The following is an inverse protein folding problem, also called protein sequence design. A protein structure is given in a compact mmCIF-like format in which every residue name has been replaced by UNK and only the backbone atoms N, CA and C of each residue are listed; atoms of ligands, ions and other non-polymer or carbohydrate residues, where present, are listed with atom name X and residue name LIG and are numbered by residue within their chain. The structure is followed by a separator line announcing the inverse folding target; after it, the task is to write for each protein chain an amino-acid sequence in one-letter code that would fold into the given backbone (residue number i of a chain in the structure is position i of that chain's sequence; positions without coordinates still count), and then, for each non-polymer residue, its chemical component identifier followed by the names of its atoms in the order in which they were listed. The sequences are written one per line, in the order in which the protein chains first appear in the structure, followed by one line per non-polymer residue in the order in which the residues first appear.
data_IF_558089552605
#
_entry.id   IF_558089552605
#
_cell.length_a   1.000
_cell.length_b   1.000
_cell.length_c   1.000
_cell.angle_alpha   90.00
_cell.angle_beta   90.00
_cell.angle_gamma   90.00
#
_symmetry.space_group_name_H-M   'P 1'
#
loop_
_entity.id
_entity.type
_entity.pdbx_description
1 polymer ?
#
# COMPACT_ATOMS: atom_id res chain seq x y z
N UNK A 1 4.51 -1.96 -16.94
CA UNK A 1 4.77 -1.86 -18.29
C UNK A 1 6.20 -1.42 -18.85
N UNK A 2 6.85 -0.43 -17.86
CA UNK A 2 8.27 0.24 -18.45
C UNK A 2 9.15 -0.99 -18.31
N UNK A 3 9.50 -1.66 -16.71
CA UNK A 3 10.11 -3.05 -16.55
C UNK A 3 10.00 -3.99 -18.17
N UNK A 4 8.59 -4.53 -18.16
CA UNK A 4 9.05 -5.08 -20.14
C UNK A 4 9.34 -4.53 -21.07
N UNK A 5 8.75 -3.19 -20.98
CA UNK A 5 9.58 -3.01 -22.35
C UNK A 5 11.22 -2.12 -21.96
N UNK A 6 11.37 -2.10 -21.52
CA UNK A 6 12.78 -1.99 -21.16
C UNK A 6 13.79 -3.31 -21.32
N UNK A 7 12.95 -4.44 -20.76
CA UNK A 7 13.72 -5.46 -20.65
C UNK A 7 14.04 -6.19 -22.50
N UNK A 8 12.79 -5.73 -22.55
CA UNK A 8 12.51 -6.69 -24.05
C UNK A 8 13.42 -5.47 -25.13
N UNK A 9 13.21 -3.57 -25.01
CA UNK A 9 14.30 -3.47 -25.64
C UNK A 9 15.71 -3.81 -25.89
N UNK A 10 16.72 -3.86 -24.17
CA UNK A 10 17.69 -4.15 -24.06
C UNK A 10 17.92 -5.35 -24.22
N UNK A 11 17.24 -6.30 -24.44
CA UNK A 11 17.33 -7.83 -25.88
C UNK A 11 17.28 -7.87 -26.79
N UNK A 12 16.94 -6.44 -27.54
CA UNK A 12 16.99 -6.37 -28.76
C UNK A 12 15.65 -6.63 -30.06
N UNK A 13 14.76 -6.41 -28.81
CA UNK A 13 13.48 -6.18 -29.02
C UNK A 13 12.53 -4.62 -28.99
N UNK A 14 12.88 -4.16 -30.54
CA UNK A 14 12.10 -2.81 -30.61
C UNK A 14 10.71 -2.96 -30.94
N UNK A 15 9.62 -3.16 -30.11
CA UNK A 15 8.74 -3.12 -29.97
C UNK A 15 7.31 -2.76 -29.11
N UNK A 16 6.62 -1.33 -29.04
CA UNK A 16 5.78 -0.63 -28.56
C UNK A 16 4.80 -2.12 -27.74
N UNK A 17 4.28 -2.59 -28.67
CA UNK A 17 3.40 -3.91 -28.38
C UNK A 17 3.98 -4.94 -27.33
N UNK A 18 4.83 -4.96 -27.07
CA UNK A 18 5.35 -5.79 -25.91
C UNK A 18 5.72 -5.23 -24.44
N UNK A 19 4.98 -3.89 -24.11
CA UNK A 19 3.83 -3.12 -23.18
C UNK A 19 2.76 -3.36 -23.20
N UNK A 20 1.90 -3.92 -23.70
CA UNK A 20 0.54 -4.06 -24.03
C UNK A 20 0.20 -4.66 -22.97
N UNK A 21 -1.68 -4.66 -22.64
CA UNK A 21 -1.77 -3.38 -23.29
C UNK A 21 -1.61 -2.56 -21.48
N UNK A 22 -1.36 -1.37 -22.21
CA UNK A 22 -1.41 0.15 -22.08
C UNK A 22 -2.61 1.00 -21.72
N UNK A 23 -3.07 0.96 -20.53
CA UNK A 23 -4.23 2.40 -20.39
C UNK A 23 -3.75 4.07 -19.85
N UNK A 24 -4.67 4.43 -20.33
CA UNK A 24 -4.58 5.76 -19.93
C UNK A 24 -4.70 6.22 -18.30
N UNK A 25 -3.89 6.31 -17.41
CA UNK A 25 -4.22 6.89 -15.89
C UNK A 25 -5.45 7.78 -15.57
N UNK A 26 -5.31 8.75 -16.57
CA UNK A 26 -6.64 10.26 -16.64
C UNK A 26 -7.75 9.20 -16.15
N UNK A 27 -8.85 9.80 -15.46
CA UNK A 27 -9.86 9.41 -15.51
C UNK A 27 -10.38 7.83 -14.79
N UNK A 28 -9.36 7.31 -14.47
CA UNK A 28 -9.31 6.11 -13.69
C UNK A 28 -9.82 6.33 -12.01
N UNK A 29 -9.81 5.10 -11.72
CA UNK A 29 -10.76 5.48 -10.09
C UNK A 29 -9.69 5.01 -9.04
N UNK A 30 -9.32 5.54 -8.10
CA UNK A 30 -8.22 5.10 -7.36
C UNK A 30 -8.23 4.95 -6.06
N UNK A 31 -8.88 3.81 -5.72
CA UNK A 31 -9.58 3.67 -4.26
C UNK A 31 -8.00 3.39 -2.99
N UNK A 32 -9.01 4.00 -1.98
CA UNK A 32 -6.98 4.43 -0.84
C UNK A 32 -8.12 3.53 0.17
N UNK A 33 -7.56 2.56 0.95
CA UNK A 33 -7.90 2.04 2.09
C UNK A 33 -6.96 2.61 3.22
N UNK A 34 -7.57 3.24 4.17
CA UNK A 34 -7.45 3.66 5.12
C UNK A 34 -6.69 4.93 5.06
N UNK A 35 -7.24 6.35 5.39
CA UNK A 35 -6.51 7.88 5.23
C UNK A 35 -6.16 8.62 6.17
N UNK A 36 -4.86 7.97 6.60
CA UNK A 36 -3.91 8.47 7.71
C UNK A 36 -3.00 9.30 6.71
N UNK A 37 -1.86 9.73 7.86
CA UNK A 37 -0.83 10.60 6.50
C UNK A 37 -0.72 9.76 5.78
N UNK A 38 -0.06 8.84 5.32
CA UNK A 38 0.40 8.36 4.06
C UNK A 38 -0.81 8.18 3.02
N UNK A 39 -2.24 8.21 3.66
CA UNK A 39 -2.99 8.14 2.69
C UNK A 39 -3.53 9.19 2.09
N UNK A 40 -3.55 10.12 2.56
CA UNK A 40 -3.18 11.78 2.53
C UNK A 40 -2.51 12.15 1.61
N UNK A 41 -1.11 12.08 1.95
CA UNK A 41 0.04 12.01 1.30
C UNK A 41 -0.04 11.24 -0.35
N UNK A 42 -0.53 10.14 -0.34
CA UNK A 42 -1.37 9.36 -1.84
C UNK A 42 -2.32 10.41 -2.38
N UNK A 43 -2.81 10.39 -2.07
CA UNK A 43 -3.76 11.32 -2.49
C UNK A 43 -3.70 13.10 -2.76
N UNK A 44 -3.13 13.57 -2.45
CA UNK A 44 -2.50 14.55 -2.60
C UNK A 44 -1.57 14.46 -4.10
N UNK A 45 -0.71 13.61 -4.13
CA UNK A 45 -0.10 13.32 -5.53
C UNK A 45 -0.51 12.96 -6.26
N UNK A 46 -1.74 11.84 -6.86
CA UNK A 46 -2.24 11.03 -7.51
C UNK A 46 -3.17 12.11 -7.96
N UNK A 47 -3.62 13.43 -7.40
CA UNK A 47 -4.47 14.20 -8.34
C UNK A 47 -3.48 14.93 -9.51
N UNK A 48 -2.43 14.61 -9.41
CA UNK A 48 -1.76 15.08 -10.60
C UNK A 48 -1.48 14.25 -12.04
N UNK A 49 -2.20 12.86 -11.66
CA UNK A 49 -2.70 12.37 -12.56
C UNK A 49 -4.46 11.98 -13.40
N UNK A 50 -4.91 12.89 -12.75
CA UNK A 50 -5.63 13.33 -13.03
C UNK A 50 -6.99 12.03 -12.70
N UNK A 51 -6.74 11.10 -12.03
CA UNK A 51 -7.87 10.42 -11.55
C UNK A 51 -8.74 10.60 -10.52
N UNK A 52 -9.56 9.86 -10.35
CA UNK A 52 -10.98 10.01 -9.46
C UNK A 52 -10.63 9.16 -7.73
N UNK A 53 -10.83 10.01 -7.08
CA UNK A 53 -9.77 9.27 -5.53
C UNK A 53 -11.25 9.38 -4.61
N UNK A 54 -11.22 7.74 -4.38
CA UNK A 54 -12.26 7.26 -3.36
C UNK A 54 -11.39 7.03 -1.96
N UNK A 55 -11.79 6.60 -0.98
CA UNK A 55 -11.56 6.58 0.25
C UNK A 55 -12.14 6.11 1.03
N UNK A 56 -11.72 4.70 1.79
CA UNK A 56 -12.36 3.73 2.71
C UNK A 56 -11.47 4.13 4.14
N UNK A 57 -12.08 4.43 5.18
CA UNK A 57 -11.58 4.71 6.36
C UNK A 57 -12.48 4.93 7.24
N UNK A 58 -12.61 4.14 8.32
CA UNK A 58 -14.22 3.75 9.29
C UNK A 58 -14.11 5.11 10.60
N UNK A 59 -12.53 5.46 10.54
CA UNK A 59 -12.23 5.65 11.75
C UNK A 59 -11.81 7.68 11.27
N UNK A 60 -11.80 7.83 10.06
CA UNK A 60 -12.01 9.57 9.51
C UNK A 60 -13.51 9.93 9.44
N UNK A 61 -13.79 10.77 9.70
CA UNK A 61 -14.87 11.44 9.08
C UNK A 61 -15.22 11.60 7.85
N UNK A 62 -16.41 11.86 7.18
CA UNK A 62 -16.56 11.65 5.31
C UNK A 62 -16.21 13.26 5.27
N UNK A 63 -16.79 14.12 5.67
CA UNK A 63 -16.43 15.25 5.75
C UNK A 63 -15.14 15.62 5.36
N UNK A 64 -14.15 15.19 6.66
CA UNK A 64 -12.42 15.38 6.42
C UNK A 64 -11.78 14.62 5.29
N UNK A 65 -12.78 13.58 4.54
CA UNK A 65 -12.13 13.36 3.49
C UNK A 65 -12.45 13.90 2.31
N UNK A 66 -13.88 14.34 2.38
CA UNK A 66 -14.51 15.18 0.99
C UNK A 66 -13.39 16.67 1.28
N UNK A 67 -13.18 17.48 2.28
CA UNK A 67 -12.43 18.40 2.48
C UNK A 67 -11.21 18.14 1.61
N UNK A 68 -10.42 17.02 1.42
CA UNK A 68 -9.11 16.88 1.01
C UNK A 68 -9.92 16.19 -0.64
N UNK A 69 -11.10 16.35 -1.12
CA UNK A 69 -11.28 16.66 -2.16
C UNK A 69 -11.60 14.65 -3.00
N UNK A 70 -11.44 13.97 -1.75
CA UNK A 70 -12.03 12.51 -2.19
C UNK A 70 -13.09 12.08 -1.48
N UNK A 71 -13.89 11.39 -2.47
CA UNK A 71 -15.24 10.53 -2.57
C UNK A 71 -15.18 9.65 -1.08
N UNK A 72 -15.33 9.44 0.07
CA UNK A 72 -15.76 8.84 0.52
C UNK A 72 -16.71 7.80 0.43
N UNK A 73 -16.62 6.35 0.70
CA UNK A 73 -17.24 5.20 0.24
C UNK A 73 -16.80 3.96 1.47
N UNK A 74 -18.47 2.75 1.25
CA UNK A 74 -17.94 1.87 1.80
C UNK A 74 -17.22 0.88 1.32
N UNK A 75 -16.56 -0.22 2.27
CA UNK A 75 -15.73 -1.67 1.38
C UNK A 75 -16.02 -1.55 0.38
N UNK A 76 -17.51 -2.29 0.00
CA UNK A 76 -17.73 -2.92 -1.21
C UNK A 76 -17.86 -1.80 -2.50
N UNK A 77 -18.04 -0.76 -2.48
CA UNK A 77 -18.06 0.50 -3.77
C UNK A 77 -16.52 0.16 -3.98
N UNK A 78 -15.74 0.38 -2.95
CA UNK A 78 -14.30 1.22 -3.06
C UNK A 78 -13.55 -0.12 -3.95
N UNK A 79 -14.45 -1.36 -3.57
CA UNK A 79 -13.55 -3.01 -4.31
C UNK A 79 -14.22 -3.17 -5.68
N UNK A 80 -15.66 -2.73 -5.57
CA UNK A 80 -15.85 -3.12 -7.13
C UNK A 80 -15.51 -1.38 -8.29
N UNK A 81 -15.49 -0.44 -7.56
CA UNK A 81 -14.84 0.46 -8.44
C UNK A 81 -13.51 0.81 -8.70
N UNK A 82 -12.84 0.42 -7.84
CA UNK A 82 -10.88 0.80 -8.43
C UNK A 82 -10.64 0.37 -9.48
N UNK A 83 -10.09 1.21 -10.32
CA UNK A 83 -9.12 0.67 -11.22
C UNK A 83 -7.64 0.77 -10.42
N UNK A 84 -7.33 1.42 -9.25
CA UNK A 84 -6.24 0.94 -8.79
C UNK A 84 -6.14 1.37 -7.10
N UNK A 85 -6.22 0.07 -6.40
CA UNK A 85 -6.35 -0.17 -5.06
C UNK A 85 -5.28 0.15 -4.12
N UNK A 86 -5.16 0.65 -3.44
CA UNK A 86 -3.80 1.75 -2.68
C UNK A 86 -4.15 0.38 -1.36
N UNK A 87 -3.46 -0.18 -0.52
CA UNK A 87 -3.65 -0.96 1.33
C UNK A 87 -2.51 0.28 1.84
N UNK A 88 -3.22 0.79 2.48
CA UNK A 88 -2.34 1.62 3.57
C UNK A 88 -2.74 1.73 4.81
N UNK A 89 -3.81 0.19 5.37
CA UNK A 89 -4.08 -0.09 6.25
C UNK A 89 -2.75 -0.70 8.03
N UNK A 90 -3.10 0.15 8.69
CA UNK A 90 -2.43 -0.95 9.66
C UNK A 90 -3.30 -2.35 9.90
N UNK A 91 -1.89 -3.43 10.33
CA UNK A 91 -2.22 -4.73 10.57
C UNK A 91 -2.93 -4.52 11.74
N UNK A 92 -3.93 -4.99 11.96
CA UNK A 92 -5.38 -5.13 13.27
C UNK A 92 -6.55 -6.22 12.92
N UNK A 93 -7.37 -6.81 13.67
CA UNK A 93 -8.02 -8.01 13.42
C UNK A 93 -9.17 -7.20 12.22
N UNK A 94 -9.36 -6.28 11.84
CA UNK A 94 -10.21 -5.69 11.27
C UNK A 94 -9.51 -5.67 9.86
N UNK A 95 -8.32 -5.71 9.43
CA UNK A 95 -7.78 -5.34 8.41
C UNK A 95 -7.20 -6.52 8.03
N UNK A 96 -7.16 -7.74 9.19
CA UNK A 96 -6.18 -8.35 8.56
C UNK A 96 -7.19 -9.24 7.41
N UNK A 97 -6.56 -9.93 6.05
CA UNK A 97 -7.18 -10.49 5.57
C UNK A 97 -8.39 -9.54 4.93
N UNK A 98 -8.05 -8.32 4.76
CA UNK A 98 -9.62 -6.91 4.07
C UNK A 98 -9.48 -7.09 2.49
N UNK A 99 -8.62 -8.06 2.08
CA UNK A 99 -8.72 -8.63 0.63
C UNK A 99 -8.63 -9.83 0.77
N UNK A 100 -9.48 -10.69 0.77
CA UNK A 100 -9.70 -12.23 0.16
C UNK A 100 -10.08 -12.83 -0.54
N UNK A 101 -10.55 -14.06 -1.20
CA UNK A 101 -10.82 -14.69 -2.38
C UNK A 101 -12.55 -13.94 -2.61
N UNK A 102 -13.27 -13.60 -1.79
CA UNK A 102 -14.58 -13.18 -2.33
C UNK A 102 -14.34 -11.40 -3.00
N UNK A 103 -13.34 -10.29 -2.12
CA UNK A 103 -13.11 -9.59 -2.45
C UNK A 103 -12.46 -9.50 -3.94
N UNK A 104 -11.42 -10.34 -4.02
CA UNK A 104 -11.15 -10.14 -5.45
C UNK A 104 -11.83 -10.50 -6.73
N UNK A 105 -13.22 -11.36 -6.63
CA UNK A 105 -14.00 -11.87 -7.31
C UNK A 105 -15.24 -10.62 -7.73
N UNK A 106 -15.10 -9.65 -6.51
CA UNK A 106 -15.89 -8.24 -6.83
C UNK A 106 -14.75 -7.15 -7.46
N UNK A 107 -13.66 -7.42 -7.65
CA UNK A 107 -12.60 -6.10 -8.15
C UNK A 107 -13.02 -6.33 -10.07
N UNK A 108 -12.65 -5.21 -10.76
CA UNK A 108 -12.45 -4.87 -12.14
C UNK A 108 -11.23 -5.98 -12.18
N UNK A 109 -11.52 -6.89 -13.57
CA UNK A 109 -10.04 -7.53 -14.13
C UNK A 109 -9.17 -6.61 -14.49
N UNK A 110 -9.52 -5.89 -15.07
CA UNK A 110 -8.44 -4.38 -15.25
C UNK A 110 -7.83 -3.96 -13.73
N UNK A 111 -8.07 -3.87 -12.71
CA UNK A 111 -7.72 -3.73 -11.29
C UNK A 111 -5.88 -4.52 -11.21
N UNK A 112 -5.39 -3.04 -10.70
CA UNK A 112 -4.20 -3.08 -9.84
C UNK A 112 -4.51 -2.91 -8.42
N UNK A 113 -3.87 -3.83 -7.88
CA UNK A 113 -3.55 -3.64 -6.33
C UNK A 113 -2.18 -3.79 -6.08
N UNK A 114 -1.87 -2.09 -5.06
CA UNK A 114 -1.02 -1.96 -4.45
C UNK A 114 -0.30 -1.86 -3.23
N UNK A 115 0.20 -2.38 -2.47
CA UNK A 115 0.21 -2.83 -1.27
C UNK A 115 1.63 -2.19 -0.84
N UNK A 116 1.49 -1.17 0.22
CA UNK A 116 2.97 -0.80 0.21
C UNK A 116 2.87 -0.45 2.17
N UNK A 117 1.47 -0.75 3.06
CA UNK A 117 0.82 -1.43 4.04
C UNK A 117 1.84 -2.02 5.29
N UNK A 118 0.79 -3.60 5.06
CA UNK A 118 1.16 -4.43 5.73
C UNK A 118 0.77 -5.70 4.90
N UNK A 119 1.43 -6.77 4.85
CA UNK A 119 1.42 -7.92 3.85
C UNK A 119 0.01 -8.67 4.63
N UNK A 120 -0.39 -8.90 5.96
CA UNK A 120 -0.90 -9.99 6.22
C UNK A 120 -2.53 -9.05 5.92
N UNK A 121 -2.53 -7.94 5.32
CA UNK A 121 -3.54 -7.25 4.99
C UNK A 121 -4.69 -7.81 4.02
N UNK A 122 -3.83 -8.78 2.95
CA UNK A 122 -3.85 -9.27 1.86
C UNK A 122 -4.14 -10.34 2.27
N UNK A 123 -4.60 -11.73 1.78
CA UNK A 123 -4.04 -12.92 1.96
C UNK A 123 -3.89 -13.55 0.85
N UNK A 124 -2.38 -13.95 1.32
CA UNK A 124 -1.69 -14.56 -0.25
C UNK A 124 -2.19 -15.85 -1.07
N UNK A 125 -2.88 -16.51 -0.48
CA UNK A 125 -3.24 -17.77 -1.63
C UNK A 125 -4.28 -16.97 -2.31
N UNK A 126 -5.62 -15.88 -1.77
CA UNK A 126 -6.42 -15.17 -2.43
C UNK A 126 -5.64 -14.65 -3.64
N UNK A 127 -4.76 -13.81 -3.92
CA UNK A 127 -3.95 -12.94 -4.50
C UNK A 127 -3.31 -13.75 -5.48
N UNK A 128 -2.60 -15.11 -5.23
CA UNK A 128 -1.93 -15.25 -5.86
C UNK A 128 -3.19 -16.15 -6.65
N UNK A 129 -4.28 -16.73 -6.32
CA UNK A 129 -5.39 -17.45 -7.40
C UNK A 129 -5.88 -16.09 -7.94
N UNK A 130 -6.11 -14.80 -7.74
CA UNK A 130 -7.07 -13.59 -8.09
C UNK A 130 -5.78 -12.93 -9.68
N UNK A 131 -4.24 -13.35 -9.40
CA UNK A 131 -3.54 -13.17 -10.46
C UNK A 131 -3.38 -14.02 -11.02
N UNK A 132 -3.37 -15.24 -11.34
CA UNK A 132 -3.41 -16.51 -11.95
C UNK A 132 -4.72 -16.50 -13.00
N UNK A 133 -6.25 -16.79 -12.34
CA UNK A 133 -7.02 -16.24 -12.97
C UNK A 133 -7.89 -15.46 -13.74
N UNK A 134 -6.93 -14.45 -13.47
CA UNK A 134 -6.91 -12.84 -14.08
C UNK A 134 -7.99 -12.13 -13.28
N UNK A 135 -8.16 -12.68 -12.52
CA UNK A 135 -9.48 -11.56 -11.62
C UNK A 135 -9.28 -10.34 -11.39
N UNK A 136 -7.75 -10.02 -11.11
CA UNK A 136 -7.44 -8.91 -11.18
C UNK A 136 -6.19 -8.92 -12.22
N UNK A 137 -5.90 -7.84 -12.79
CA UNK A 137 -4.36 -7.58 -13.98
C UNK A 137 -2.84 -7.59 -13.23
N UNK A 138 -3.24 -7.17 -12.30
CA UNK A 138 -1.63 -6.75 -10.99
C UNK A 138 -1.47 -6.71 -9.99
N UNK A 139 -0.70 -7.01 -9.62
CA UNK A 139 -0.18 -6.23 -8.25
C UNK A 139 1.17 -5.67 -7.88
N UNK A 140 1.24 -4.69 -6.93
CA UNK A 140 2.75 -4.05 -6.29
C UNK A 140 3.10 -4.19 -5.23
N UNK A 141 4.06 -4.95 -4.62
CA UNK A 141 3.93 -5.56 -3.22
C UNK A 141 4.96 -5.09 -2.58
N UNK A 142 4.98 -4.27 -1.38
CA UNK A 142 6.31 -4.06 -0.57
C UNK A 142 6.41 -4.92 1.02
N UNK A 143 5.92 -5.00 1.34
CA UNK A 143 5.48 -6.36 2.32
C UNK A 143 4.60 -7.54 1.99
N UNK A 144 5.06 -8.18 1.31
CA UNK A 144 3.99 -9.67 0.87
C UNK A 144 3.60 -9.97 2.53
N UNK A 145 2.89 -11.07 2.73
CA UNK A 145 2.00 -11.40 3.91
C UNK A 145 3.22 -12.40 4.88
N UNK A 146 3.71 -13.11 3.96
CA UNK A 146 4.91 -13.66 4.42
C UNK A 146 6.65 -13.15 4.17
N UNK A 147 6.77 -12.11 4.87
CA UNK A 147 7.93 -11.37 4.33
C UNK A 147 9.00 -12.10 4.59
N UNK A 148 9.87 -12.18 3.87
CA UNK A 148 11.06 -12.62 3.80
C UNK A 148 11.91 -12.39 5.48
N UNK A 149 12.13 -11.29 5.41
CA UNK A 149 13.06 -10.98 6.95
C UNK A 149 12.63 -11.34 8.20
N UNK A 150 11.08 -11.90 7.94
CA UNK A 150 10.65 -12.20 9.17
C UNK A 150 11.24 -13.80 9.60
N UNK A 151 11.36 -14.56 8.47
CA UNK A 151 11.94 -15.86 8.73
C UNK A 151 13.39 -16.47 8.55
N UNK A 152 13.82 -17.20 9.14
CA UNK A 152 15.53 -17.66 9.33
C UNK A 152 15.93 -18.03 7.76
N UNK A 153 15.40 -18.48 7.44
CA UNK A 153 15.77 -18.88 5.87
C UNK A 153 15.01 -18.47 4.95
N UNK A 154 15.18 -17.81 3.70
CA UNK A 154 14.07 -17.15 2.45
C UNK A 154 14.76 -17.70 1.20
N UNK A 155 14.14 -18.75 0.35
CA UNK A 155 14.22 -18.91 -0.82
C UNK A 155 13.25 -18.43 -1.49
N UNK A 156 12.86 -17.25 -3.12
CA UNK A 156 11.76 -16.65 -3.71
C UNK A 156 10.97 -18.04 -4.21
N UNK A 157 11.32 -18.92 -4.17
CA UNK A 157 10.66 -20.03 -4.50
C UNK A 157 9.65 -20.75 -3.73
N UNK A 158 9.91 -20.00 -2.47
CA UNK A 158 8.77 -20.86 -1.28
C UNK A 158 7.36 -19.82 -1.23
N UNK A 159 7.20 -19.07 -1.81
CA UNK A 159 5.98 -18.28 -2.20
C UNK A 159 6.05 -17.93 -3.49
N UNK A 160 5.04 -18.16 -4.57
CA UNK A 160 4.64 -18.44 -5.46
C UNK A 160 4.14 -17.21 -6.16
N UNK A 161 3.69 -16.27 -5.23
CA UNK A 161 3.67 -15.07 -5.85
C UNK A 161 4.91 -14.01 -6.54
N UNK A 162 5.91 -14.78 -5.70
CA UNK A 162 7.25 -13.86 -6.49
C UNK A 162 7.63 -14.50 -7.98
N UNK A 163 7.43 -15.73 -8.75
CA UNK A 163 7.03 -16.11 -10.17
C UNK A 163 6.54 -15.60 -10.58
N UNK A 164 4.99 -14.71 -10.21
CA UNK A 164 4.52 -14.08 -11.27
C UNK A 164 4.85 -13.19 -12.03
N UNK A 165 4.44 -12.73 -13.47
CA UNK A 165 4.81 -11.93 -14.20
C UNK A 165 3.78 -10.64 -14.20
N UNK A 166 2.77 -10.70 -13.47
CA UNK A 166 2.46 -9.31 -13.50
C UNK A 166 2.76 -9.19 -11.72
N UNK A 167 3.71 -9.24 -11.03
CA UNK A 167 3.69 -9.00 -9.95
C UNK A 167 4.46 -8.15 -9.89
N UNK A 168 4.76 -6.85 -9.16
CA UNK A 168 6.53 -5.90 -8.93
C UNK A 168 6.69 -6.39 -7.45
N UNK A 169 7.69 -6.75 -7.07
CA UNK A 169 7.93 -7.01 -5.43
C UNK A 169 9.25 -6.00 -5.40
N UNK A 170 8.88 -5.23 -4.15
CA UNK A 170 10.32 -4.88 -3.34
C UNK A 170 10.68 -4.96 -1.89
N UNK A 171 11.35 -4.97 -1.60
CA UNK A 171 11.83 -5.76 -0.09
C UNK A 171 11.62 -4.87 1.16
N UNK A 172 10.27 -4.45 1.54
CA UNK A 172 9.96 -3.45 2.24
C UNK A 172 10.57 -2.20 2.51
N UNK A 173 10.73 -1.34 1.39
CA UNK A 173 11.47 -0.27 0.82
C UNK A 173 10.86 1.25 0.67
N UNK A 174 9.48 1.23 0.64
CA UNK A 174 8.60 1.64 0.26
C UNK A 174 8.97 3.28 1.15
N UNK A 175 9.10 2.77 2.40
CA UNK A 175 9.74 3.97 3.52
C UNK A 175 11.36 4.78 2.83
N UNK A 176 12.31 4.43 2.37
CA UNK A 176 13.57 4.21 2.53
C UNK A 176 13.98 5.37 1.64
N UNK A 177 14.44 6.60 2.07
CA UNK A 177 15.35 7.34 1.23
C UNK A 177 16.41 7.86 2.62
N UNK A 178 17.60 8.15 1.28
CA UNK A 178 18.63 8.69 2.81
C UNK A 178 17.91 10.35 3.58
N UNK A 179 17.07 10.74 3.13
CA UNK A 179 16.11 11.75 4.12
C UNK A 179 15.60 11.29 4.99
N UNK A 180 14.88 9.88 4.33
CA UNK A 180 13.61 9.41 5.74
C UNK A 180 14.54 8.68 6.96
N UNK A 181 15.64 7.63 6.36
CA UNK A 181 16.18 7.21 7.33
C UNK A 181 16.87 8.38 8.40
N UNK A 182 17.24 9.15 8.00
CA UNK A 182 17.72 10.54 8.49
C UNK A 182 17.08 10.96 9.45
N UNK A 183 16.56 11.53 8.75
CA UNK A 183 14.86 11.87 9.40
C UNK A 183 14.64 11.39 10.64
N UNK A 184 14.28 9.87 10.41
CA UNK A 184 13.84 8.46 11.24
C UNK A 184 15.13 8.42 12.85
N UNK A 185 16.40 8.76 12.36
CA UNK A 185 17.22 8.72 13.50
C UNK A 185 17.23 9.87 14.23
N UNK A 186 17.47 11.14 14.02
CA UNK A 186 16.87 12.25 14.31
C UNK A 186 15.93 12.36 15.53
N UNK A 187 14.80 12.32 15.11
CA UNK A 187 13.37 11.99 15.51
C UNK A 187 14.11 11.12 16.81
N UNK A 188 13.97 9.87 16.77
CA UNK A 188 14.37 8.73 17.87
C UNK A 188 15.21 9.27 18.44
N UNK A 189 16.60 10.03 18.39
CA UNK A 189 17.16 10.33 19.30
C UNK A 189 16.94 11.50 20.15
N UNK A 190 16.06 12.28 19.52
CA UNK A 190 15.66 13.62 20.19
C UNK A 190 13.94 13.57 20.96
N UNK A 191 13.58 12.54 20.59
CA UNK A 191 12.85 11.77 21.72
C UNK A 191 13.44 11.53 22.83
N UNK A 192 14.34 10.53 22.66
CA UNK A 192 14.87 9.40 23.98
C UNK A 192 15.46 10.76 24.83
N UNK A 193 16.28 11.62 24.01
CA UNK A 193 16.72 12.93 25.18
C UNK A 193 15.86 13.87 26.05
N UNK A 194 14.68 14.11 24.87
CA UNK A 194 13.76 14.94 26.05
C UNK A 194 12.96 13.67 27.39
N UNK A 195 12.84 12.70 26.89
CA UNK A 195 12.70 11.69 27.91
C UNK A 195 13.88 11.84 29.08
N UNK A 196 14.91 11.46 28.79
CA UNK A 196 16.37 11.86 29.63
C UNK A 196 15.96 13.13 30.08
N UNK A 197 15.96 14.19 30.01
CA UNK A 197 15.17 15.58 31.10
C UNK A 197 14.45 15.98 31.63
N UNK A 198 13.43 14.90 31.86
CA UNK A 198 12.31 14.98 31.90
C UNK A 198 11.17 15.39 31.07
N UNK A 199 11.22 15.89 30.12
CA UNK A 199 10.55 16.61 28.69
C UNK A 199 9.71 15.78 28.30
N UNK A 200 8.19 16.12 27.90
CA UNK A 200 7.80 15.02 27.59
C UNK A 200 7.84 14.80 25.68
N UNK A 201 7.78 13.52 25.33
CA UNK A 201 7.85 13.27 23.96
C UNK A 201 6.92 13.73 23.17
N UNK A 202 7.53 14.77 22.00
CA UNK A 202 6.35 14.96 20.93
C UNK A 202 5.43 13.54 20.34
N UNK A 203 6.02 12.66 20.49
CA UNK A 203 4.89 11.46 19.89
C UNK A 203 4.66 10.43 20.64
N UNK A 204 4.27 10.45 21.92
CA UNK A 204 3.85 9.25 23.13
C UNK A 204 2.83 8.18 22.56
N UNK A 205 3.56 6.80 22.58
CA UNK A 205 2.65 6.00 22.05
C UNK A 205 1.46 5.47 23.11
N UNK A 206 2.07 5.70 24.50
CA UNK A 206 0.53 5.61 25.43
C UNK A 206 1.04 6.70 26.43
N UNK A 207 0.06 7.30 25.83
CA UNK A 207 0.33 9.02 26.45
C UNK A 207 -0.29 9.30 27.99
N UNK A 208 -1.04 7.91 27.96
CA UNK A 208 -1.32 7.87 29.72
C UNK A 208 -0.80 7.68 31.02
N UNK A 209 0.83 7.07 30.45
CA UNK A 209 1.73 6.93 31.31
C UNK A 209 2.61 7.95 31.67
N UNK A 210 2.05 9.30 31.56
CA UNK A 210 2.76 10.07 31.56
C UNK A 210 1.68 11.44 32.59
N UNK A 211 0.91 10.86 32.96
CA UNK A 211 -0.21 11.43 33.75
C UNK A 211 0.12 10.56 34.95
N UNK A 212 0.88 9.22 35.21
CA UNK A 212 1.49 8.60 36.58
C UNK A 212 2.31 9.34 37.32
N UNK A 213 3.39 9.99 36.51
CA UNK A 213 4.60 10.86 37.14
C UNK A 213 4.42 12.10 37.73
N UNK A 214 2.78 12.28 38.08
CA UNK A 214 2.77 13.73 38.42
C UNK A 214 1.65 13.43 40.07
N UNK A 215 2.06 11.98 40.29
CA UNK A 215 1.34 11.70 41.42
C UNK A 215 2.22 10.60 42.32
#
# INVERSE_FOLDING_TARGET
TLFRSDKATRSGVWNWQTGAPVFRIRGRVMGIVSFGKIGQAIAERARGFGVELMVYDPYISQSSIEKMGCRPVNKETLIRESDFLMMQAPMTEETHHFLSFDEFKLMKSNAIVINTGRGPTIDNKALYQALTQQEIAAAGLDDPEEEPAKRSSWDPKDNPIFSLPNVLVTPHAAYYSEESIRIARETAATQVAKMIRGEVPDYPVNPEVLNRQQN
#
